data_IF_935498528900
#
_entry.id   IF_935498528900
#
_cell.length_a   1.000
_cell.length_b   1.000
_cell.length_c   1.000
_cell.angle_alpha   90.00
_cell.angle_beta   90.00
_cell.angle_gamma   90.00
#
_symmetry.space_group_name_H-M   'P 1'
#
loop_
_entity.id
_entity.type
_entity.pdbx_description
1 polymer ?
#
# COMPACT_ATOMS: atom_id res chain seq x y z
N UNK A 1 20.10 -21.72 -1.31
CA UNK A 1 18.71 -21.66 -1.78
C UNK A 1 19.44 -22.37 -3.16
N UNK A 2 17.71 -22.86 -3.81
CA UNK A 2 17.59 -23.92 -4.60
C UNK A 2 17.22 -22.91 -5.53
N UNK A 3 17.26 -22.93 -6.91
CA UNK A 3 17.11 -22.08 -8.71
C UNK A 3 15.49 -22.02 -8.45
N UNK A 4 14.59 -23.05 -7.94
CA UNK A 4 13.37 -22.84 -7.80
C UNK A 4 12.97 -22.04 -6.84
N UNK A 5 13.38 -21.10 -6.05
CA UNK A 5 12.97 -20.01 -4.97
C UNK A 5 12.86 -18.88 -5.70
N UNK A 6 14.11 -18.90 -6.60
CA UNK A 6 13.56 -17.76 -7.49
C UNK A 6 13.53 -17.73 -9.01
N UNK A 7 13.00 -18.25 -9.29
CA UNK A 7 11.67 -18.53 -10.54
C UNK A 7 10.85 -17.59 -10.82
N UNK A 8 11.01 -16.99 -11.89
CA UNK A 8 9.32 -16.18 -12.37
C UNK A 8 8.96 -17.12 -13.33
N UNK A 9 8.02 -17.48 -12.44
CA UNK A 9 6.79 -18.52 -13.05
C UNK A 9 5.71 -17.44 -14.92
N UNK A 10 5.49 -18.79 -15.27
CA UNK A 10 4.61 -17.93 -16.52
C UNK A 10 3.21 -17.00 -15.88
N UNK A 11 2.90 -17.70 -14.77
CA UNK A 11 1.13 -16.71 -14.26
C UNK A 11 2.58 -15.41 -13.77
N UNK A 12 3.39 -14.47 -13.66
CA UNK A 12 3.81 -14.04 -12.99
C UNK A 12 4.05 -12.89 -14.56
N UNK A 13 4.16 -13.61 -15.64
CA UNK A 13 4.37 -12.61 -17.09
C UNK A 13 3.11 -12.59 -17.27
N UNK A 14 2.43 -13.38 -16.89
CA UNK A 14 0.24 -13.28 -17.77
C UNK A 14 0.28 -12.42 -16.80
N UNK A 15 0.70 -11.83 -15.85
CA UNK A 15 -0.08 -10.54 -15.25
C UNK A 15 0.16 -9.78 -15.53
N UNK A 16 1.62 -9.47 -15.93
CA UNK A 16 2.73 -7.94 -16.33
C UNK A 16 2.04 -7.54 -17.78
N UNK A 17 1.52 -8.98 -18.95
CA UNK A 17 0.83 -8.53 -19.67
C UNK A 17 -0.29 -8.00 -19.55
N UNK A 18 -1.17 -8.72 -19.23
CA UNK A 18 -2.51 -8.56 -18.56
C UNK A 18 -2.61 -7.03 -18.08
N UNK A 19 -1.78 -6.96 -16.76
CA UNK A 19 -1.68 -4.84 -16.57
C UNK A 19 -1.26 -3.82 -18.01
N UNK A 20 -1.21 -4.69 -18.88
CA UNK A 20 -1.03 -3.38 -19.71
C UNK A 20 -2.15 -3.04 -20.86
N UNK A 21 -3.10 -4.23 -20.61
CA UNK A 21 -4.25 -4.15 -21.19
C UNK A 21 -4.88 -3.05 -20.49
N UNK A 22 -5.67 -3.17 -19.06
CA UNK A 22 -5.90 -2.11 -17.98
C UNK A 22 -5.13 -0.63 -18.60
N UNK A 23 -3.15 -0.59 -19.03
CA UNK A 23 -3.40 0.54 -18.66
C UNK A 23 -3.39 1.34 -20.49
N UNK A 24 -3.95 0.02 -21.60
CA UNK A 24 -4.26 1.09 -22.83
C UNK A 24 -5.68 1.71 -22.29
N UNK A 25 -6.64 1.70 -21.65
CA UNK A 25 -7.74 2.09 -20.98
C UNK A 25 -7.19 3.89 -20.32
N UNK A 26 -6.41 3.70 -19.23
CA UNK A 26 -5.73 4.76 -18.87
C UNK A 26 -4.63 5.68 -19.74
N UNK A 27 -4.24 5.18 -20.82
CA UNK A 27 -3.83 6.10 -22.24
C UNK A 27 -4.49 6.82 -22.65
N UNK A 28 -5.90 6.40 -22.66
CA UNK A 28 -7.21 6.39 -23.47
C UNK A 28 -7.31 8.06 -22.64
N UNK A 29 -7.55 7.91 -21.15
CA UNK A 29 -8.33 8.80 -20.18
C UNK A 29 -6.92 10.39 -20.10
N UNK A 30 -5.86 9.58 -19.95
CA UNK A 30 -4.72 10.82 -20.09
C UNK A 30 -5.36 11.55 -21.36
N UNK A 31 -4.94 10.94 -23.06
CA UNK A 31 -5.34 11.45 -23.97
C UNK A 31 -6.45 12.37 -23.95
N UNK A 32 -7.35 11.80 -23.61
CA UNK A 32 -8.66 13.01 -23.34
C UNK A 32 -8.24 13.98 -22.70
N UNK A 33 -7.82 13.76 -21.30
CA UNK A 33 -7.51 14.76 -20.39
C UNK A 33 -6.35 15.69 -20.77
N UNK A 34 -5.72 15.45 -21.73
CA UNK A 34 -4.37 16.48 -22.46
C UNK A 34 -5.23 17.31 -23.54
N UNK A 35 -6.06 16.07 -24.05
CA UNK A 35 -6.94 17.44 -25.02
C UNK A 35 -7.93 18.31 -24.52
N UNK A 36 -8.56 17.75 -23.19
CA UNK A 36 -8.91 18.94 -22.61
C UNK A 36 -8.49 20.42 -21.77
N UNK A 37 -7.18 19.92 -21.36
CA UNK A 37 -6.29 20.61 -20.81
C UNK A 37 -4.99 21.63 -21.57
N UNK A 38 -4.27 20.79 -22.58
CA UNK A 38 -3.87 21.10 -23.50
C UNK A 38 -2.10 21.41 -23.18
N UNK A 39 -2.30 20.01 -21.33
CA UNK A 39 -0.55 20.48 -20.92
C UNK A 39 -0.13 19.02 -21.31
N UNK A 40 1.01 19.15 -22.00
CA UNK A 40 1.80 18.50 -22.73
C UNK A 40 2.80 17.14 -21.49
N UNK A 41 2.81 17.71 -20.60
CA UNK A 41 2.73 16.65 -19.15
C UNK A 41 2.04 15.85 -19.34
N UNK A 42 0.78 16.15 -19.47
CA UNK A 42 -0.20 14.17 -19.71
C UNK A 42 -0.42 13.49 -20.87
N UNK A 43 0.58 14.57 -22.06
CA UNK A 43 0.92 13.53 -23.71
C UNK A 43 2.35 12.78 -22.92
N UNK A 44 3.18 13.09 -21.98
CA UNK A 44 4.53 12.60 -21.64
C UNK A 44 3.69 11.22 -20.70
N UNK A 45 2.94 11.72 -19.58
CA UNK A 45 2.57 10.34 -18.80
C UNK A 45 1.77 9.36 -19.92
N UNK A 46 1.00 9.88 -20.87
CA UNK A 46 0.52 8.94 -21.97
C UNK A 46 1.66 7.71 -22.52
N UNK A 47 2.53 8.92 -23.45
CA UNK A 47 3.70 8.14 -23.97
C UNK A 47 4.26 6.60 -22.71
N UNK A 48 5.19 7.62 -21.60
CA UNK A 48 5.34 6.71 -20.75
C UNK A 48 5.18 5.47 -20.61
N UNK A 49 3.63 5.74 -20.25
CA UNK A 49 3.03 4.60 -20.21
C UNK A 49 2.40 2.97 -20.69
N UNK A 50 2.28 3.55 -21.79
CA UNK A 50 2.47 2.41 -23.62
C UNK A 50 3.71 2.00 -23.68
N UNK A 51 4.75 2.17 -22.89
CA UNK A 51 5.88 1.15 -22.78
C UNK A 51 6.09 0.87 -21.64
N UNK A 52 5.24 0.98 -20.63
CA UNK A 52 5.27 0.41 -19.28
C UNK A 52 5.83 -1.17 -19.31
N UNK A 53 6.84 -1.34 -18.81
CA UNK A 53 6.97 -2.76 -18.62
C UNK A 53 6.97 -3.87 -20.08
N UNK A 54 7.35 -3.23 -20.82
CA UNK A 54 7.23 -3.37 -22.44
C UNK A 54 8.72 -4.57 -22.65
N UNK A 55 9.77 -3.83 -22.17
CA UNK A 55 10.97 -4.59 -22.43
C UNK A 55 11.95 -4.71 -21.32
N UNK A 56 12.54 -5.88 -20.67
CA UNK A 56 13.47 -6.89 -19.91
C UNK A 56 14.80 -6.81 -20.43
N UNK A 57 15.46 -6.25 -19.63
CA UNK A 57 17.39 -6.55 -20.08
C UNK A 57 17.16 -7.66 -19.22
N UNK A 58 18.58 -8.51 -19.53
CA UNK A 58 18.57 -9.71 -18.71
C UNK A 58 19.84 -10.00 -19.54
N UNK A 59 20.45 -11.00 -18.21
CA UNK A 59 21.89 -11.37 -18.51
C UNK A 59 21.73 -13.00 -19.16
N UNK A 60 21.64 -13.44 -20.12
CA UNK A 60 21.36 -14.98 -20.72
C UNK A 60 22.65 -15.84 -20.50
N UNK A 61 22.50 -16.92 -20.00
CA UNK A 61 23.39 -17.88 -19.75
C UNK A 61 23.15 -19.21 -20.97
N UNK A 62 23.95 -19.51 -21.64
CA UNK A 62 23.18 -20.60 -22.66
C UNK A 62 23.94 -21.74 -22.18
N UNK A 63 24.56 -21.95 -21.59
CA UNK A 63 25.05 -23.60 -20.81
C UNK A 63 23.96 -23.74 -19.84
N UNK A 64 23.96 -23.14 -19.25
CA UNK A 64 22.90 -22.96 -18.16
C UNK A 64 21.78 -22.96 -17.85
N UNK A 65 21.20 -22.69 -19.27
CA UNK A 65 19.86 -22.53 -19.89
C UNK A 65 19.58 -21.41 -18.95
N UNK A 66 19.71 -20.25 -18.39
CA UNK A 66 19.54 -19.49 -17.31
C UNK A 66 19.41 -18.20 -17.79
N UNK A 67 17.70 -17.49 -17.73
CA UNK A 67 17.85 -15.87 -17.87
C UNK A 67 17.89 -15.14 -16.55
N UNK A 68 18.68 -14.29 -16.15
CA UNK A 68 18.72 -13.59 -15.18
C UNK A 68 18.15 -12.18 -15.20
N UNK A 69 16.94 -11.65 -14.82
CA UNK A 69 16.16 -10.36 -14.17
C UNK A 69 16.91 -9.73 -13.97
N UNK A 70 17.86 -8.11 -14.93
CA UNK A 70 18.05 -7.23 -14.43
C UNK A 70 17.19 -6.07 -14.30
N UNK A 71 16.37 -5.35 -15.04
CA UNK A 71 15.52 -4.49 -15.15
C UNK A 71 14.56 -4.51 -15.88
N UNK A 72 13.89 -3.68 -16.32
CA UNK A 72 12.90 -3.26 -16.89
C UNK A 72 12.44 -1.58 -16.75
N UNK A 73 11.82 -0.96 -17.72
CA UNK A 73 10.99 0.20 -17.86
C UNK A 73 10.03 0.10 -17.13
N UNK A 74 9.98 1.00 -16.64
CA UNK A 74 8.91 1.57 -15.89
C UNK A 74 8.34 3.15 -16.08
N UNK A 75 7.62 3.67 -16.01
CA UNK A 75 6.69 5.05 -16.11
C UNK A 75 6.94 5.37 -14.83
N UNK A 76 6.39 4.72 -13.84
CA UNK A 76 6.14 5.62 -12.33
C UNK A 76 4.95 6.07 -12.15
N UNK A 77 3.49 5.78 -13.05
CA UNK A 77 2.77 6.84 -12.72
C UNK A 77 1.81 5.97 -12.13
N UNK A 78 1.03 6.52 -11.01
CA UNK A 78 0.31 6.09 -9.90
C UNK A 78 -1.27 5.36 -10.75
N UNK A 79 -1.20 5.24 -11.77
CA UNK A 79 -2.72 4.77 -12.30
C UNK A 79 -1.78 3.47 -13.15
N UNK A 80 -1.14 3.42 -13.36
CA UNK A 80 -0.25 2.13 -14.05
C UNK A 80 -0.11 1.04 -12.95
N UNK A 81 -0.81 0.13 -13.43
CA UNK A 81 -1.09 -1.34 -12.78
C UNK A 81 0.14 -1.89 -13.11
N UNK A 82 1.18 -2.07 -13.25
CA UNK A 82 2.65 -3.06 -13.06
C UNK A 82 3.42 -1.67 -12.08
N UNK A 83 3.33 -0.14 -12.14
CA UNK A 83 4.57 0.30 -11.43
C UNK A 83 3.43 0.00 -9.76
N UNK A 84 2.34 0.00 -10.12
CA UNK A 84 1.70 -0.16 -8.65
C UNK A 84 2.22 -1.12 -7.69
N UNK A 85 2.08 -2.36 -8.39
CA UNK A 85 2.64 -3.95 -7.94
C UNK A 85 4.03 -3.46 -7.57
N UNK A 86 4.99 -2.70 -8.73
CA UNK A 86 6.43 -2.79 -8.55
C UNK A 86 6.68 -1.99 -6.90
N UNK A 87 5.80 -0.95 -7.41
CA UNK A 87 6.09 -0.10 -5.98
C UNK A 87 5.37 -0.34 -4.32
N UNK A 88 4.54 -1.30 -4.94
CA UNK A 88 4.63 -1.76 -3.51
C UNK A 88 4.98 -2.93 -2.83
N UNK A 89 6.03 -3.51 -3.87
CA UNK A 89 6.87 -4.78 -4.16
C UNK A 89 8.34 -4.23 -3.27
N UNK A 90 8.52 -2.81 -3.75
CA UNK A 90 9.82 -2.35 -2.93
C UNK A 90 9.77 -1.98 -1.88
N UNK A 91 8.20 -1.09 -1.94
CA UNK A 91 8.14 -0.44 -0.48
C UNK A 91 8.17 -1.44 0.86
N UNK A 92 7.98 -2.99 0.55
CA UNK A 92 7.56 -3.84 0.82
C UNK A 92 8.71 -4.50 1.58
N UNK A 93 9.56 -4.53 0.38
CA UNK A 93 10.74 -5.26 0.63
C UNK A 93 12.08 -4.10 1.57
N UNK A 94 11.70 -2.85 1.14
CA UNK A 94 12.34 -1.95 2.03
C UNK A 94 11.93 -1.50 3.41
N UNK A 95 11.06 -1.40 3.69
CA UNK A 95 10.17 -0.76 5.17
C UNK A 95 10.07 -1.88 5.95
N UNK A 96 9.82 -3.18 5.36
CA UNK A 96 9.38 -4.53 6.45
C UNK A 96 10.74 -4.90 7.25
N UNK A 97 11.61 -5.06 6.95
CA UNK A 97 12.64 -4.97 7.88
C UNK A 97 12.52 -4.38 8.63
N UNK A 98 12.58 -2.53 8.37
CA UNK A 98 12.81 -1.68 9.56
C UNK A 98 11.44 -1.68 11.00
N UNK A 99 10.74 -2.21 10.62
CA UNK A 99 9.22 -2.06 10.99
C UNK A 99 9.09 -3.90 12.25
N UNK A 100 9.32 -4.96 11.71
CA UNK A 100 9.67 -6.00 12.06
C UNK A 100 10.48 -6.01 13.81
N UNK A 101 11.54 -5.24 14.08
CA UNK A 101 12.15 -5.11 15.36
C UNK A 101 10.50 -4.86 16.22
N UNK A 102 9.69 -4.00 15.86
CA UNK A 102 8.27 -3.59 16.49
C UNK A 102 7.03 -4.56 17.10
N UNK A 103 7.56 -5.68 16.22
CA UNK A 103 6.00 -6.73 15.66
C UNK A 103 5.35 -7.05 16.60
N UNK A 104 5.74 -6.85 18.23
CA UNK A 104 5.48 -7.30 19.57
C UNK A 104 4.19 -6.04 19.60
N UNK A 105 4.39 -4.99 19.48
CA UNK A 105 3.88 -3.90 19.50
C UNK A 105 2.88 -3.25 18.56
N UNK A 106 3.05 -4.11 17.86
CA UNK A 106 1.97 -3.49 16.36
C UNK A 106 0.74 -3.29 16.31
N UNK A 107 -0.25 -2.91 16.21
CA UNK A 107 -1.43 -2.70 15.28
C UNK A 107 -1.88 -2.06 14.69
N UNK A 108 -2.86 -2.28 13.57
CA UNK A 108 -3.63 -2.19 12.46
C UNK A 108 -4.55 -0.99 12.87
N UNK A 109 -4.33 0.01 12.70
CA UNK A 109 -5.28 1.31 12.34
C UNK A 109 -6.18 1.25 11.14
N UNK A 110 -7.41 1.25 11.22
CA UNK A 110 -8.18 1.36 9.68
C UNK A 110 -9.38 2.37 10.48
N UNK A 111 -9.47 3.61 9.72
CA UNK A 111 -9.77 4.94 9.74
C UNK A 111 -10.66 5.07 8.42
N UNK A 112 -12.10 4.98 9.31
CA UNK A 112 -12.85 5.72 7.59
C UNK A 112 -13.72 6.84 7.81
N UNK A 113 -14.37 6.94 7.20
CA UNK A 113 -15.21 8.27 6.79
C UNK A 113 -16.72 8.01 5.84
N UNK A 114 -17.97 8.71 5.79
CA UNK A 114 -18.80 8.37 4.95
C UNK A 114 -18.44 8.48 3.45
N UNK A 115 -18.90 7.60 2.87
CA UNK A 115 -18.67 8.09 1.21
C UNK A 115 -18.81 9.81 0.67
N UNK A 116 -18.20 10.49 -0.37
CA UNK A 116 -18.08 11.67 -0.66
C UNK A 116 -18.17 11.72 -1.86
N UNK A 117 -18.88 12.95 -2.64
CA UNK A 117 -18.61 13.32 -4.31
C UNK A 117 -17.25 13.28 -4.68
N UNK A 118 -17.11 12.93 -5.83
CA UNK A 118 -15.95 13.57 -6.85
C UNK A 118 -15.10 14.82 -6.31
N UNK A 119 -16.30 16.23 -5.89
CA UNK A 119 -16.27 17.84 -5.81
C UNK A 119 -15.29 17.49 -4.41
N UNK A 120 -15.76 16.86 -4.16
CA UNK A 120 -15.88 16.68 -2.33
C UNK A 120 -14.16 15.79 -1.74
N UNK A 121 -13.84 15.35 -2.90
CA UNK A 121 -12.83 14.12 -2.90
C UNK A 121 -11.12 14.84 -1.90
N UNK A 122 -10.89 15.66 -2.63
CA UNK A 122 -9.65 16.51 -2.33
C UNK A 122 -9.88 17.24 -1.11
N UNK A 123 -10.72 17.92 -0.58
CA UNK A 123 -10.73 18.33 0.49
C UNK A 123 -10.80 17.48 1.66
N UNK A 124 -11.81 15.73 1.63
CA UNK A 124 -11.81 15.18 2.02
C UNK A 124 -10.51 14.44 2.53
N UNK A 125 -9.20 14.39 2.00
CA UNK A 125 -8.25 13.54 1.97
C UNK A 125 -7.31 15.13 2.82
N UNK A 126 -7.58 15.95 2.62
CA UNK A 126 -6.60 16.96 3.40
C UNK A 126 -7.65 16.61 4.54
N UNK A 127 -8.88 16.93 4.94
CA UNK A 127 -9.11 16.62 6.52
C UNK A 127 -8.56 15.61 7.24
N UNK A 128 -8.59 14.10 6.26
CA UNK A 128 -8.08 12.85 6.48
C UNK A 128 -6.71 12.90 7.10
N UNK A 129 -5.39 13.97 6.32
CA UNK A 129 -4.30 14.04 6.38
C UNK A 129 -4.58 14.56 7.66
N UNK A 130 -5.00 15.77 8.00
CA UNK A 130 -5.06 16.57 9.31
C UNK A 130 -5.39 15.79 10.36
N UNK A 131 -6.21 15.34 10.23
CA UNK A 131 -6.89 14.75 11.34
C UNK A 131 -6.51 13.41 12.39
N UNK A 132 -5.75 13.22 10.71
CA UNK A 132 -4.88 11.54 11.39
C UNK A 132 -3.36 12.12 12.33
N UNK A 133 -2.96 13.18 11.76
CA UNK A 133 -1.51 13.87 12.36
C UNK A 133 -1.86 14.82 13.64
N UNK A 134 -3.18 15.12 13.99
CA UNK A 134 -3.81 15.52 15.16
C UNK A 134 -4.16 14.34 16.44
N UNK A 135 -4.52 13.35 15.81
CA UNK A 135 -4.72 11.85 16.58
C UNK A 135 -3.61 12.03 16.81
N UNK A 136 -2.65 11.71 16.20
CA UNK A 136 -0.95 10.96 16.98
C UNK A 136 -0.60 11.78 17.56
N UNK A 137 -0.63 13.67 17.43
CA UNK A 137 -0.21 14.54 18.59
C UNK A 137 -1.08 14.21 19.96
N UNK A 138 -2.40 13.87 20.26
CA UNK A 138 -3.10 13.47 21.27
C UNK A 138 -2.76 12.19 21.97
N UNK A 139 -2.33 11.16 21.00
CA UNK A 139 -2.25 9.58 21.36
C UNK A 139 -0.27 9.91 21.78
N UNK A 140 0.67 11.09 21.19
CA UNK A 140 2.26 11.24 21.82
C UNK A 140 2.29 12.24 23.07
N UNK A 141 0.85 12.80 23.22
CA UNK A 141 0.62 13.50 24.67
C UNK A 141 0.81 14.70 24.66
N UNK A 142 1.58 15.30 23.36
CA UNK A 142 1.74 16.97 22.97
C UNK A 142 0.68 17.49 23.00
N UNK A 143 -0.41 17.02 22.74
CA UNK A 143 -1.93 17.74 22.42
C UNK A 143 -2.67 17.19 23.56
N UNK A 144 -3.30 17.83 24.36
CA UNK A 144 -4.24 17.08 25.80
C UNK A 144 -5.56 17.59 25.69
N UNK A 145 -6.28 16.45 25.54
CA UNK A 145 -7.70 16.84 25.43
C UNK A 145 -7.75 16.63 27.03
N UNK A 146 -8.09 17.56 27.75
CA UNK A 146 -8.71 18.21 29.09
C UNK A 146 -9.93 16.49 29.85
N UNK A 147 -9.32 16.07 31.05
CA UNK A 147 -9.53 14.61 31.38
C UNK A 147 -9.99 13.51 30.40
N UNK A 148 -9.12 13.30 29.39
CA UNK A 148 -9.01 12.04 28.59
C UNK A 148 -7.24 11.45 28.46
N UNK A 149 -7.24 11.03 29.37
CA UNK A 149 -5.86 10.13 29.21
C UNK A 149 -5.28 9.63 27.93
N UNK A 150 -4.14 9.03 27.15
CA UNK A 150 -3.80 8.58 26.55
C UNK A 150 -1.98 7.90 26.41
N UNK A 151 -1.58 8.58 27.60
CA UNK A 151 -0.25 7.97 28.60
C UNK A 151 -0.42 6.33 28.58
N UNK A 152 -1.23 5.88 28.70
CA UNK A 152 -1.20 4.48 29.11
C UNK A 152 -1.15 3.49 27.53
N UNK A 153 -1.69 4.10 26.45
CA UNK A 153 -0.91 3.71 24.82
C UNK A 153 0.33 4.05 24.77
N UNK A 154 1.05 4.20 25.41
CA UNK A 154 2.70 4.33 25.08
C UNK A 154 3.06 4.45 23.59
N UNK A 155 2.50 5.57 23.04
CA UNK A 155 2.90 5.51 21.66
C UNK A 155 4.00 5.91 21.28
N UNK A 156 4.70 5.08 20.42
CA UNK A 156 6.08 5.70 19.87
C UNK A 156 6.55 5.94 18.55
N UNK A 157 5.00 5.00 17.34
CA UNK A 157 5.42 5.81 16.36
C UNK A 157 4.47 5.17 15.54
N UNK A 158 4.10 5.73 13.96
CA UNK A 158 2.84 5.25 13.20
C UNK A 158 3.43 5.16 11.99
N UNK A 159 2.87 4.64 10.82
CA UNK A 159 2.63 4.51 9.08
C UNK A 159 1.06 4.59 8.46
N UNK A 160 1.22 5.70 7.81
CA UNK A 160 -0.34 5.85 7.18
C UNK A 160 -0.21 5.51 5.87
N UNK A 161 -1.36 4.94 5.51
CA UNK A 161 -1.41 5.19 4.02
C UNK A 161 -2.45 5.17 3.53
N UNK A 162 -3.37 6.03 2.41
CA UNK A 162 -4.38 6.20 1.60
C UNK A 162 -4.95 5.16 0.97
N UNK A 163 -5.79 4.81 0.62
CA UNK A 163 -6.90 4.00 -0.23
C UNK A 163 -7.68 4.71 -0.12
N UNK A 164 -8.32 4.70 -1.44
CA UNK A 164 -9.68 4.87 -2.13
C UNK A 164 -10.50 3.85 -2.84
N UNK A 165 -11.63 3.50 -2.68
CA UNK A 165 -12.50 2.49 -3.15
C UNK A 165 -13.46 3.64 -3.78
N UNK A 166 -14.38 3.40 -4.96
CA UNK A 166 -15.30 4.43 -5.59
C UNK A 166 -16.39 3.25 -6.71
N UNK A 167 -17.45 4.03 -5.97
CA UNK A 167 -18.84 3.52 -7.07
C UNK A 167 -19.06 4.29 -8.06
N UNK A 168 -19.66 4.88 -8.67
CA UNK A 168 -20.27 6.07 -10.14
C UNK A 168 -19.59 7.10 -9.35
N UNK A 169 -20.10 8.35 -8.81
CA UNK A 169 -19.93 9.48 -8.42
C UNK A 169 -19.23 9.39 -6.86
N UNK A 170 -19.21 8.28 -6.09
CA UNK A 170 -18.93 8.50 -4.86
C UNK A 170 -17.62 7.60 -4.68
N UNK A 171 -17.05 8.34 -3.34
CA UNK A 171 -15.50 7.58 -3.31
C UNK A 171 -15.49 7.80 -1.74
N UNK A 172 -14.67 6.71 -1.38
CA UNK A 172 -14.70 6.13 -0.17
C UNK A 172 -12.91 6.35 0.52
N UNK A 173 -12.76 7.57 0.68
CA UNK A 173 -11.30 7.76 1.32
C UNK A 173 -11.05 6.91 2.24
N UNK A 174 -10.06 6.25 2.99
CA UNK A 174 -10.25 5.98 4.18
C UNK A 174 -8.83 4.93 4.53
N UNK A 175 -8.20 5.40 5.48
CA UNK A 175 -6.65 4.91 6.37
C UNK A 175 -6.19 3.40 6.88
N UNK A 176 -5.36 3.29 5.83
CA UNK A 176 -4.59 2.37 6.80
C UNK A 176 -3.40 2.61 7.84
N UNK A 177 -3.25 2.11 8.82
CA UNK A 177 -2.15 2.20 9.59
C UNK A 177 -1.65 1.03 10.22
N UNK A 178 -0.36 1.38 10.47
CA UNK A 178 0.74 0.33 11.30
C UNK A 178 0.94 1.32 12.61
N UNK A 179 0.48 1.15 13.75
CA UNK A 179 0.61 2.10 14.92
C UNK A 179 1.35 0.98 15.85
N UNK A 180 2.46 1.64 16.27
CA UNK A 180 2.94 0.76 17.90
C UNK A 180 2.60 1.83 18.96
N UNK A 181 2.25 0.72 19.93
CA UNK A 181 1.58 1.00 20.82
C UNK A 181 2.00 0.07 22.30
N UNK A 182 2.37 0.54 22.92
CA UNK A 182 3.19 -0.33 24.40
C UNK A 182 2.39 -0.84 25.25
N UNK A 183 0.94 -0.93 25.14
CA UNK A 183 -0.39 -1.14 26.02
C UNK A 183 -0.17 -2.84 26.02
N UNK A 184 -0.71 -3.50 27.20
CA UNK A 184 -0.70 -4.82 27.50
C UNK A 184 -2.56 -4.91 26.53
N UNK A 185 -2.36 -5.45 25.28
CA UNK A 185 -3.85 -5.92 25.20
C UNK A 185 -4.81 -6.37 25.95
N UNK A 186 -4.13 -7.15 27.24
CA UNK A 186 -5.38 -7.44 28.07
C UNK A 186 -6.05 -6.36 29.05
N UNK A 187 -5.76 -5.26 28.99
CA UNK A 187 -6.18 -3.95 29.36
C UNK A 187 -7.26 -3.91 29.12
N UNK A 188 -8.32 -3.25 30.00
CA UNK A 188 -9.54 -3.11 30.22
C UNK A 188 -10.43 -2.62 28.72
N UNK A 189 -9.35 -1.18 28.49
CA UNK A 189 -9.46 -0.34 27.49
C UNK A 189 -9.50 -0.61 26.11
N UNK A 190 -8.88 -2.05 25.84
CA UNK A 190 -8.34 -2.70 24.89
C UNK A 190 -9.38 -3.98 24.69
N UNK A 191 -9.71 -4.53 25.35
CA UNK A 191 -11.23 -5.42 25.86
C UNK A 191 -12.35 -5.50 24.88
N UNK A 192 -12.52 -6.09 23.44
CA UNK A 192 -13.88 -5.66 22.58
C UNK A 192 -14.79 -5.88 23.92
N UNK A 193 -15.95 -4.79 23.78
CA UNK A 193 -16.72 -5.43 25.07
C UNK A 193 -18.48 -4.47 24.45
N UNK A 194 -17.83 -3.41 23.44
CA UNK A 194 -18.96 -2.71 22.96
C UNK A 194 -19.57 -2.96 21.50
N UNK A 195 -21.01 -2.92 21.41
CA UNK A 195 -21.58 -3.28 20.30
C UNK A 195 -22.22 -1.94 19.43
N UNK A 196 -22.02 -1.46 18.44
CA UNK A 196 -22.45 -0.23 17.54
C UNK A 196 -22.87 -0.52 16.05
N UNK A 197 -23.39 0.28 15.37
CA UNK A 197 -23.70 0.51 14.04
C UNK A 197 -23.07 -0.31 13.25
N UNK A 198 -21.15 -0.04 13.57
CA UNK A 198 -20.29 -0.84 13.01
C UNK A 198 -19.99 -2.10 13.16
N UNK A 199 -20.95 -2.58 13.97
CA UNK A 199 -20.59 -3.84 14.24
C UNK A 199 -20.81 -5.05 13.29
N UNK A 200 -22.14 -5.03 12.89
CA UNK A 200 -22.49 -5.78 12.37
C UNK A 200 -22.43 -5.74 10.57
N UNK A 201 -22.18 -7.05 9.65
CA UNK A 201 -21.93 -6.51 8.59
C UNK A 201 -23.15 -6.99 7.76
N UNK A 202 -23.23 -6.41 7.00
CA UNK A 202 -24.75 -5.82 6.21
C UNK A 202 -24.55 -6.87 4.83
N UNK A 203 -23.63 -7.41 4.56
CA UNK A 203 -23.16 -8.06 3.38
C UNK A 203 -23.29 -9.42 4.08
N UNK A 204 -22.88 -10.14 5.25
CA UNK A 204 -23.37 -11.47 5.92
C UNK A 204 -21.96 -12.17 5.74
N UNK A 205 -20.64 -11.24 5.41
CA UNK A 205 -19.68 -11.81 4.61
C UNK A 205 -18.69 -12.48 6.29
N UNK A 206 -19.30 -11.53 7.19
CA UNK A 206 -18.50 -11.26 8.82
C UNK A 206 -19.41 -11.80 9.64
N UNK A 207 -18.76 -12.49 10.91
CA UNK A 207 -19.37 -12.64 12.34
C UNK A 207 -19.29 -10.91 12.84
N UNK A 208 -20.69 -10.36 13.71
CA UNK A 208 -20.94 -9.60 14.67
C UNK A 208 -19.19 -9.63 15.43
N UNK A 209 -18.58 -8.28 15.24
CA UNK A 209 -17.58 -7.33 15.92
C UNK A 209 -17.75 -6.79 16.96
N UNK A 210 -17.17 -7.03 18.00
CA UNK A 210 -16.96 -6.31 19.72
C UNK A 210 -15.80 -4.55 19.26
N UNK A 211 -16.18 -3.69 19.85
CA UNK A 211 -14.96 -2.83 20.28
C UNK A 211 -14.58 -2.27 21.33
N UNK A 212 -13.49 -2.25 21.43
CA UNK A 212 -13.00 -1.82 22.70
C UNK A 212 -13.23 -0.57 22.74
N UNK A 213 -13.14 0.24 24.31
CA UNK A 213 -13.20 1.55 24.95
C UNK A 213 -12.03 2.97 23.91
N UNK A 214 -10.79 1.70 23.66
CA UNK A 214 -9.97 2.35 22.95
C UNK A 214 -10.65 2.53 21.64
N UNK A 215 -11.10 2.05 20.97
CA UNK A 215 -11.88 2.06 20.01
C UNK A 215 -12.80 2.96 19.53
N UNK A 216 -13.67 3.12 20.75
CA UNK A 216 -14.23 3.98 20.84
C UNK A 216 -14.26 5.41 21.12
N UNK A 217 -13.52 5.54 21.82
CA UNK A 217 -12.79 6.53 22.08
C UNK A 217 -12.45 7.41 20.60
N UNK A 218 -11.52 6.56 19.91
CA UNK A 218 -11.02 6.68 18.44
C UNK A 218 -11.91 7.47 17.95
N UNK A 219 -13.02 6.47 17.55
CA UNK A 219 -14.05 6.35 16.36
C UNK A 219 -14.90 7.98 16.60
N UNK A 220 -14.91 8.34 17.82
CA UNK A 220 -15.56 10.17 18.87
C UNK A 220 -14.47 10.56 18.23
N UNK A 221 -13.15 10.78 18.46
CA UNK A 221 -12.17 11.94 18.22
C UNK A 221 -12.45 11.60 16.83
N UNK A 222 -12.40 10.78 15.86
CA UNK A 222 -12.16 10.97 14.30
C UNK A 222 -13.41 11.79 13.86
N UNK A 223 -14.57 11.28 14.32
CA UNK A 223 -15.33 12.17 14.15
C UNK A 223 -15.45 13.56 14.23
N UNK A 224 -15.24 14.32 15.55
CA UNK A 224 -15.22 15.50 15.79
C UNK A 224 -14.10 15.97 14.99
N UNK A 225 -12.81 15.49 14.45
CA UNK A 225 -11.87 16.21 13.98
C UNK A 225 -11.92 16.39 12.07
N UNK A 226 -12.69 15.02 11.60
CA UNK A 226 -12.77 15.56 10.31
C UNK A 226 -14.32 16.27 10.15
N UNK A 227 -15.02 16.68 10.85
CA UNK A 227 -15.92 17.26 11.29
C UNK A 227 -15.64 19.04 11.35
N UNK A 228 -14.55 18.67 11.53
CA UNK A 228 -13.89 20.68 12.44
C UNK A 228 -14.43 20.75 13.12
N UNK A 229 -14.60 20.02 14.48
CA UNK A 229 -15.68 20.33 15.73
C UNK A 229 -14.39 20.27 17.19
N UNK A 230 -14.57 20.89 18.16
CA UNK A 230 -13.63 20.90 19.09
C UNK A 230 -13.68 19.94 19.80
N UNK A 231 -12.31 19.13 19.49
CA UNK A 231 -12.50 18.05 20.55
C UNK A 231 -11.73 18.00 21.98
N UNK A 232 -13.06 18.05 22.88
CA UNK A 232 -13.43 18.08 24.09
C UNK A 232 -14.04 16.67 25.00
N UNK A 233 -13.66 16.60 26.13
CA UNK A 233 -14.10 15.33 26.90
C UNK A 233 -15.45 15.78 26.67
N UNK A 234 -16.77 16.57 26.95
CA UNK A 234 -17.91 17.12 26.96
C UNK A 234 -18.27 16.80 25.22
N UNK A 235 -17.40 17.03 24.20
CA UNK A 235 -17.87 16.80 23.22
C UNK A 235 -18.16 14.98 22.74
N UNK A 236 -17.00 14.68 23.17
CA UNK A 236 -16.87 13.13 23.44
C UNK A 236 -17.78 12.08 24.06
N UNK A 237 -18.28 12.31 25.01
CA UNK A 237 -18.83 12.17 25.79
C UNK A 237 -20.89 12.11 25.07
N UNK A 238 -20.94 13.65 25.03
CA UNK A 238 -22.29 14.09 24.45
C UNK A 238 -22.36 13.12 22.77
N UNK A 239 -21.25 13.06 22.17
CA UNK A 239 -21.39 11.67 20.25
C UNK A 239 -21.88 11.10 20.85
N UNK A 240 -23.34 10.54 20.34
CA UNK A 240 -23.90 8.82 20.36
C UNK A 240 -22.97 8.11 19.22
N UNK A 241 -22.68 8.48 18.49
CA UNK A 241 -22.03 8.00 16.76
C UNK A 241 -20.90 8.38 16.43
N UNK A 242 -19.96 7.94 16.51
CA UNK A 242 -18.45 8.27 15.85
C UNK A 242 -18.23 8.20 14.54
N UNK A 243 -17.68 7.64 14.14
CA UNK A 243 -17.08 7.42 12.40
C UNK A 243 -16.55 6.25 12.77
N UNK A 244 -16.14 5.16 11.55
CA UNK A 244 -16.14 3.62 12.29
C UNK A 244 -14.11 3.74 12.15
N UNK A 245 -13.79 2.95 13.13
CA UNK A 245 -12.45 2.66 13.92
C UNK A 245 -12.12 1.39 14.24
N UNK A 246 -10.99 0.79 13.93
CA UNK A 246 -10.87 -0.64 14.17
C UNK A 246 -9.70 -0.84 14.36
N UNK A 247 -9.11 -1.14 15.82
CA UNK A 247 -7.74 -0.91 16.40
C UNK A 247 -7.62 -3.19 16.18
N UNK A 248 -6.55 -3.90 15.59
CA UNK A 248 -6.32 -5.26 15.61
C UNK A 248 -4.96 -5.05 16.05
N UNK A 249 -4.65 -6.22 16.40
CA UNK A 249 -2.85 -6.81 16.52
C UNK A 249 -2.37 -7.21 15.10
N UNK A 250 -1.82 -6.08 15.27
CA UNK A 250 -1.40 -6.05 13.27
C UNK A 250 -0.52 -8.13 13.34
N UNK A 251 -0.43 -7.86 11.87
CA UNK A 251 -0.51 -9.45 11.53
C UNK A 251 -0.01 -9.27 10.45
N UNK A 252 1.41 -10.30 9.87
CA UNK A 252 2.06 -10.43 8.56
C UNK A 252 1.37 -9.93 7.42
N UNK A 253 0.22 -10.72 7.62
CA UNK A 253 -0.76 -10.55 6.14
C UNK A 253 -1.14 -8.31 5.89
N UNK A 254 -0.88 -8.34 7.41
CA UNK A 254 -1.25 -6.86 7.13
C UNK A 254 -0.65 -5.37 6.36
N UNK A 255 0.58 -6.31 6.42
CA UNK A 255 1.36 -5.38 5.63
C UNK A 255 1.37 -5.14 3.80
N UNK A 256 0.07 -6.49 3.19
CA UNK A 256 -0.41 -5.82 1.72
C UNK A 256 -1.19 -4.87 2.08
N UNK A 257 -2.07 -5.04 3.45
CA UNK A 257 -3.15 -3.58 3.10
C UNK A 257 -2.28 -2.19 3.67
N UNK A 258 -1.16 -2.41 4.08
CA UNK A 258 -0.65 -0.83 4.69
C UNK A 258 -0.15 -0.63 3.47
N UNK A 259 0.96 -1.16 2.80
CA UNK A 259 1.57 -0.78 1.32
C UNK A 259 1.00 -1.28 0.40
N UNK A 260 -0.71 -1.26 0.23
CA UNK A 260 -1.33 -1.08 -0.71
C UNK A 260 -1.82 -0.19 -2.10
N UNK A 261 -2.03 0.07 -2.97
CA UNK A 261 -2.19 1.07 -3.93
C UNK A 261 -3.23 2.16 -3.46
N UNK A 262 -3.67 3.28 -3.92
CA UNK A 262 -4.14 4.15 -3.71
C UNK A 262 -5.92 4.26 -4.20
N UNK A 263 -5.31 3.39 -5.52
CA UNK A 263 -6.94 3.19 -5.84
C UNK A 263 -6.85 1.48 -6.91
N UNK A 264 -7.44 1.07 -7.19
CA UNK A 264 -7.70 -0.18 -7.91
C UNK A 264 -7.64 0.02 -9.32
N UNK A 265 -7.58 -0.81 -10.28
CA UNK A 265 -8.33 -0.40 -11.70
C UNK A 265 -9.48 -0.98 -11.56
N UNK A 266 -9.93 -1.92 -10.60
CA UNK A 266 -11.34 -1.89 -10.88
C UNK A 266 -12.68 -1.71 -9.81
N UNK A 267 -13.67 -1.05 -9.64
CA UNK A 267 -14.47 -0.76 -8.46
C UNK A 267 -14.56 -2.42 -7.73
N UNK A 268 -15.39 -2.64 -6.31
CA UNK A 268 -15.77 -3.90 -6.15
C UNK A 268 -16.60 -4.92 -6.99
N UNK A 269 -16.86 -4.45 -7.69
CA UNK A 269 -18.22 -4.99 -9.34
C UNK A 269 -16.83 -5.30 -10.26
N UNK A 270 -15.80 -5.51 -10.22
CA UNK A 270 -15.06 -5.74 -11.16
C UNK A 270 -14.96 -4.65 -12.50
N UNK A 271 -15.70 -3.49 -12.39
CA UNK A 271 -16.10 -2.43 -13.50
C UNK A 271 -14.21 -1.71 -13.79
N UNK A 272 -14.03 -1.23 -14.90
CA UNK A 272 -12.54 -0.86 -14.99
C UNK A 272 -13.11 0.75 -15.03
N UNK A 273 -11.96 1.61 -14.21
CA UNK A 273 -12.35 3.01 -14.33
C UNK A 273 -12.54 3.62 -15.21
N UNK A 274 -14.12 4.70 -15.17
CA UNK A 274 -13.78 5.48 -16.51
C UNK A 274 -13.58 6.68 -16.05
N UNK A 275 -13.79 7.65 -17.13
CA UNK A 275 -12.89 9.08 -17.65
C UNK A 275 -12.77 10.20 -16.23
N UNK A 276 -14.28 9.73 -15.95
CA UNK A 276 -14.76 11.09 -15.14
C UNK A 276 -14.27 10.79 -13.95
N UNK A 277 -13.88 9.24 -13.73
CA UNK A 277 -13.43 8.40 -12.33
C UNK A 277 -11.64 8.85 -11.95
N UNK A 278 -11.35 8.67 -13.23
CA UNK A 278 -9.79 8.49 -13.76
C UNK A 278 -9.41 10.42 -13.29
N UNK A 279 -10.37 11.02 -14.05
CA UNK A 279 -9.97 12.80 -14.08
C UNK A 279 -10.38 13.31 -12.67
N UNK A 280 -11.21 12.70 -11.50
CA UNK A 280 -11.46 12.84 -10.29
C UNK A 280 -10.08 12.50 -9.73
N UNK A 281 -9.72 11.27 -9.26
CA UNK A 281 -8.73 10.62 -8.34
C UNK A 281 -7.55 11.50 -9.22
N UNK A 282 -7.17 11.68 -10.47
CA UNK A 282 -6.31 12.13 -11.21
C UNK A 282 -6.06 14.02 -10.42
N UNK A 283 -7.08 14.26 -10.20
CA UNK A 283 -6.85 15.77 -9.16
C UNK A 283 -6.32 15.44 -7.87
N UNK A 284 -7.62 14.28 -7.17
CA UNK A 284 -7.76 14.84 -6.00
C UNK A 284 -6.18 13.97 -5.41
N UNK A 285 -5.34 13.10 -6.24
CA UNK A 285 -3.66 12.51 -5.62
C UNK A 285 -2.90 13.42 -6.41
N UNK A 286 -2.98 14.25 -6.98
CA UNK A 286 -1.88 15.12 -7.28
C UNK A 286 -0.94 15.91 -6.28
N UNK A 287 -0.11 15.38 -5.83
CA UNK A 287 0.75 16.03 -5.48
C UNK A 287 1.18 15.28 -3.54
N UNK A 288 0.26 14.85 -3.74
CA UNK A 288 -0.48 14.05 -2.34
C UNK A 288 0.50 12.42 -2.40
N UNK A 289 1.05 12.61 -0.84
CA UNK A 289 1.81 11.57 -0.46
C UNK A 289 0.87 10.06 0.44
N UNK A 290 1.09 9.29 -0.17
CA UNK A 290 -0.11 8.01 -0.07
C UNK A 290 0.64 7.50 1.39
N UNK A 291 2.05 7.39 1.54
CA UNK A 291 2.48 7.21 2.87
C UNK A 291 3.18 8.04 3.22
N UNK A 292 2.86 8.06 4.65
CA UNK A 292 3.88 8.80 5.57
C UNK A 292 3.96 7.87 7.21
N UNK A 293 5.25 8.08 7.32
CA UNK A 293 5.33 8.09 8.99
C UNK A 293 5.76 8.94 9.60
N UNK A 294 5.33 8.61 11.61
CA UNK A 294 5.10 9.16 12.32
C UNK A 294 6.24 8.57 13.34
N UNK A 295 6.46 9.75 14.37
CA UNK A 295 7.86 9.10 15.83
C UNK A 295 8.69 8.16 15.14
N UNK A 296 8.85 7.21 16.15
CA UNK A 296 10.48 6.66 15.42
C UNK A 296 10.05 5.92 13.81
N UNK A 297 9.15 6.06 12.75
CA UNK A 297 8.95 5.87 11.58
C UNK A 297 9.24 7.28 11.05
N UNK A 298 9.19 8.55 11.50
CA UNK A 298 9.27 9.85 11.32
C UNK A 298 10.78 9.75 10.18
N UNK A 299 10.86 10.12 8.98
CA UNK A 299 11.96 10.26 8.10
C UNK A 299 12.57 9.18 7.63
N UNK A 300 11.90 7.99 7.82
CA UNK A 300 12.84 6.71 7.96
C UNK A 300 13.45 6.55 6.49
N UNK A 301 14.87 6.67 6.89
CA UNK A 301 15.83 7.42 5.27
C UNK A 301 15.59 6.07 4.28
N UNK A 302 16.07 6.31 3.17
CA UNK A 302 16.89 5.58 2.35
C UNK A 302 18.25 5.35 2.97
N UNK A 303 18.38 4.61 4.34
CA UNK A 303 19.66 3.57 3.89
C UNK A 303 19.46 2.24 3.66
N UNK A 304 20.60 2.35 2.86
CA UNK A 304 20.53 1.14 1.92
C UNK A 304 20.45 -0.30 3.28
N UNK A 305 19.84 -1.10 3.78
CA UNK A 305 19.07 -1.84 4.73
C UNK A 305 19.73 -3.34 3.53
N UNK A 306 21.26 -3.70 4.37
CA UNK A 306 21.91 -4.46 3.91
C UNK A 306 20.96 -5.44 4.02
N UNK A 307 20.66 -6.27 2.99
CA UNK A 307 20.41 -7.28 3.45
C UNK A 307 21.27 -8.71 2.66
N UNK A 308 22.12 -8.36 3.55
CA UNK A 308 23.77 -8.62 2.74
C UNK A 308 23.53 -10.05 3.16
N UNK A 309 22.78 -10.92 3.91
CA UNK A 309 22.89 -12.66 3.64
C UNK A 309 21.66 -13.05 2.48
N UNK A 310 21.09 -12.30 2.28
CA UNK A 310 20.00 -12.36 1.22
C UNK A 310 20.92 -12.64 -0.07
N UNK A 311 21.19 -11.53 -0.71
CA UNK A 311 22.03 -11.12 -1.46
C UNK A 311 23.16 -12.11 -1.27
N UNK A 312 24.11 -12.38 -0.66
CA UNK A 312 24.94 -13.13 -0.82
C UNK A 312 24.30 -14.20 -1.19
N UNK A 313 23.66 -15.03 -0.74
CA UNK A 313 22.95 -16.22 -1.68
C UNK A 313 22.68 -16.18 -3.13
N UNK A 314 21.94 -14.97 -3.36
CA UNK A 314 21.62 -14.82 -5.05
C UNK A 314 23.11 -14.53 -6.00
N UNK A 315 23.58 -13.86 -5.02
CA UNK A 315 25.02 -13.28 -5.62
C UNK A 315 26.14 -14.89 -6.08
N UNK A 316 25.92 -15.60 -4.62
CA UNK A 316 26.59 -16.69 -4.84
C UNK A 316 25.99 -17.95 -5.76
N UNK A 317 24.82 -17.85 -6.19
CA UNK A 317 24.34 -18.44 -7.63
C UNK A 317 24.74 -17.52 -8.71
N UNK A 318 24.83 -16.88 -8.73
CA UNK A 318 25.46 -15.57 -9.77
C UNK A 318 26.83 -15.74 -10.20
N UNK A 319 27.25 -15.89 -8.92
CA UNK A 319 28.75 -16.47 -9.46
C UNK A 319 29.05 -17.58 -9.71
N UNK A 320 27.99 -18.69 -9.62
CA UNK A 320 28.32 -20.07 -9.87
C UNK A 320 28.08 -20.59 -10.95
N UNK A 321 27.19 -19.13 -12.00
CA UNK A 321 26.74 -19.11 -12.86
C UNK A 321 28.02 -19.19 -14.18
N UNK A 322 28.51 -17.73 -13.42
CA UNK A 322 29.20 -16.78 -14.45
C UNK A 322 30.67 -17.42 -14.37
N UNK A 323 31.39 -18.73 -13.33
CA UNK A 323 32.81 -19.47 -13.44
C UNK A 323 32.29 -20.74 -14.57
N UNK A 324 30.83 -20.75 -15.17
CA UNK A 324 30.94 -21.65 -16.29
C UNK A 324 30.98 -20.79 -17.66
N UNK A 325 30.25 -19.57 -17.50
CA UNK A 325 30.08 -18.93 -18.84
C UNK A 325 29.84 -17.25 -18.85
N UNK A 326 30.32 -16.68 -19.98
CA UNK A 326 29.93 -15.28 -19.43
C UNK A 326 28.82 -15.14 -20.19
N UNK A 327 27.51 -14.36 -19.48
CA UNK A 327 26.38 -14.15 -20.02
C UNK A 327 26.48 -13.14 -21.09
N UNK A 328 24.96 -12.92 -21.71
CA UNK A 328 24.94 -12.07 -23.31
C UNK A 328 23.48 -11.46 -22.48
N UNK A 329 24.09 -10.04 -22.58
CA UNK A 329 23.17 -9.42 -22.16
C UNK A 329 21.98 -9.19 -23.07
N UNK A 330 20.76 -9.63 -22.81
CA UNK A 330 19.63 -9.33 -24.24
C UNK A 330 18.16 -8.50 -23.70
N UNK A 331 17.96 -8.44 -24.72
CA UNK A 331 16.78 -7.81 -24.42
C UNK A 331 14.94 -7.94 -24.88
N UNK A 332 14.41 -8.32 -23.86
CA UNK A 332 13.06 -9.13 -24.69
C UNK A 332 11.78 -8.84 -23.76
N UNK A 333 10.75 -9.11 -24.79
CA UNK A 333 9.39 -8.94 -24.15
C UNK A 333 8.96 -9.63 -23.08
N UNK A 334 7.92 -9.12 -21.89
CA UNK A 334 7.60 -10.22 -21.10
C UNK A 334 6.79 -11.24 -22.13
N UNK A 335 6.24 -11.37 -23.37
CA UNK A 335 5.45 -12.50 -24.43
C UNK A 335 6.31 -13.24 -25.01
N UNK A 336 7.30 -12.35 -25.52
CA UNK A 336 8.60 -13.75 -25.95
C UNK A 336 8.97 -14.64 -24.68
N UNK A 337 9.42 -14.16 -23.41
CA UNK A 337 9.67 -14.75 -22.36
C UNK A 337 9.12 -15.64 -21.95
N UNK A 338 7.61 -15.34 -22.19
CA UNK A 338 6.51 -16.63 -21.48
C UNK A 338 6.06 -17.27 -22.95
N UNK A 339 6.75 -17.63 -23.64
CA UNK A 339 6.44 -17.83 -25.03
C UNK A 339 8.10 -19.11 -25.02
N UNK A 340 8.76 -18.84 -24.32
CA UNK A 340 10.45 -19.24 -23.98
C UNK A 340 10.19 -20.43 -23.01
N UNK A 341 10.56 -21.44 -23.21
CA UNK A 341 10.20 -22.82 -22.53
C UNK A 341 11.73 -23.40 -22.43
N UNK A 342 12.90 -22.80 -23.12
CA UNK A 342 14.26 -23.43 -23.46
C UNK A 342 15.00 -22.71 -22.08
N UNK A 343 14.60 -21.96 -21.85
CA UNK A 343 15.24 -21.26 -20.74
C UNK A 343 14.70 -21.26 -19.28
N UNK A 344 15.03 -21.22 -18.01
CA UNK A 344 14.58 -20.89 -16.95
C UNK A 344 14.53 -19.40 -16.22
N UNK A 345 13.92 -18.90 -16.04
CA UNK A 345 13.81 -17.18 -15.99
C UNK A 345 13.98 -16.68 -14.34
N UNK A 346 14.85 -16.30 -14.03
CA UNK A 346 14.85 -15.82 -12.68
C UNK A 346 15.28 -14.64 -12.17
N UNK A 347 15.27 -14.17 -11.25
CA UNK A 347 15.13 -12.98 -10.75
C UNK A 347 15.42 -12.79 -8.79
N UNK A 348 16.37 -11.98 -8.40
CA UNK A 348 16.91 -11.26 -7.16
C UNK A 348 15.65 -10.58 -6.67
N UNK A 349 14.91 -10.30 -7.29
CA UNK A 349 13.49 -10.04 -6.36
C UNK A 349 13.06 -11.04 -5.77
N UNK A 350 12.68 -12.32 -6.71
CA UNK A 350 11.94 -13.44 -6.07
C UNK A 350 12.35 -13.81 -4.71
N UNK A 351 13.44 -13.77 -4.27
CA UNK A 351 13.98 -14.32 -2.84
C UNK A 351 13.24 -13.81 -1.75
N UNK A 352 12.76 -12.24 -1.99
CA UNK A 352 12.08 -12.26 -0.77
C UNK A 352 10.95 -12.77 -0.71
N UNK A 353 10.24 -13.57 -1.59
CA UNK A 353 8.65 -14.29 -1.85
C UNK A 353 8.77 -15.84 -1.26
N UNK A 354 10.00 -15.91 -1.52
CA UNK A 354 10.87 -17.54 -0.61
C UNK A 354 11.08 -17.35 0.99
N UNK A 355 11.68 -16.54 1.35
CA UNK A 355 11.74 -16.26 2.53
C UNK A 355 10.33 -15.89 3.57
N UNK A 356 9.54 -15.59 2.60
CA UNK A 356 7.66 -15.49 3.64
C UNK A 356 7.35 -16.82 3.58
N UNK A 357 7.92 -17.99 3.09
CA UNK A 357 7.61 -19.03 3.33
C UNK A 357 8.15 -20.05 4.05
N UNK A 358 9.47 -19.54 4.50
CA UNK A 358 10.24 -20.62 5.53
C UNK A 358 9.71 -20.00 6.82
N UNK A 359 9.69 -18.75 6.96
CA UNK A 359 9.46 -18.36 8.15
C UNK A 359 8.30 -18.18 9.11
N UNK A 360 7.17 -18.86 8.17
CA UNK A 360 6.02 -19.47 8.67
C UNK A 360 6.08 -21.02 8.62
#
# INVERSE_FOLDING_TARGET
>A
MLLDDVIIENIFLEKIVKNREYNELIQIHYERLHKEMKDDKLRRKRDSLEDCNALWILDKYEIAKVKDFKKTNLCKDKFCNNCKKVKQASRMGKFIPLIRPYAKNMYQLTLTVPNVKGEQLGEMIDKLFKAFAKLIEYMKGKEKIKDVDFSKLEYEGAIRSLEITYKGNEYHPHLHALIVLHINPLDDCMILKHKNVYSKDFKGKREERLFSDTEILIQKIWYLLINKQKVTKKSIDSLKKGYSCQLDKFKEADFIELFKYMTKATNEDDETMNYRQFKTLYYALLNRRQIQGYGCFYNLKDEDISIEEVEELYDQLIEELRQKESPLSVCETPNELMKDNEYTLISRKRVYSHLKKIKN
#
